data_IF_901546877989
#
_entry.id   IF_901546877989
#
_cell.length_a   1.000
_cell.length_b   1.000
_cell.length_c   1.000
_cell.angle_alpha   90.00
_cell.angle_beta   90.00
_cell.angle_gamma   90.00
#
_symmetry.space_group_name_H-M   'P 1'
#
loop_
_entity.id
_entity.type
_entity.pdbx_description
1 polymer ?
#
# COMPACT_ATOMS: atom_id res chain seq x y z
N UNK A 1 -45.83 -7.65 31.51
CA UNK A 1 -46.61 -7.60 32.36
C UNK A 1 -47.79 -8.94 32.03
N UNK A 2 -48.41 -9.35 32.68
CA UNK A 2 -47.26 -10.49 33.26
C UNK A 2 -47.92 -12.15 32.76
N UNK A 3 -47.90 -13.43 32.97
CA UNK A 3 -47.28 -14.34 34.27
C UNK A 3 -45.73 -14.68 34.28
N UNK A 4 -45.83 -15.22 35.58
CA UNK A 4 -44.49 -15.55 36.19
C UNK A 4 -44.53 -16.58 36.76
N UNK A 5 -43.66 -17.33 37.30
CA UNK A 5 -43.58 -18.48 38.66
C UNK A 5 -44.68 -19.84 38.62
N UNK A 6 -44.77 -20.90 39.09
CA UNK A 6 -43.56 -21.84 40.33
C UNK A 6 -43.85 -23.03 39.80
N UNK A 7 -43.12 -24.50 40.38
CA UNK A 7 -42.67 -24.47 41.57
C UNK A 7 -41.65 -25.46 41.28
N UNK A 8 -40.37 -25.99 41.36
CA UNK A 8 -40.29 -27.30 41.98
C UNK A 8 -39.91 -28.62 42.00
N UNK A 9 -39.32 -29.29 41.63
CA UNK A 9 -38.37 -30.67 42.66
C UNK A 9 -37.47 -30.86 43.05
N UNK A 10 -37.13 -31.54 44.01
CA UNK A 10 -35.89 -31.60 44.73
C UNK A 10 -35.30 -32.61 45.74
N UNK A 11 -33.45 -33.07 45.15
CA UNK A 11 -33.06 -34.26 45.88
C UNK A 11 -31.62 -34.12 45.72
N UNK A 12 -30.67 -34.84 46.63
CA UNK A 12 -30.20 -34.50 47.61
C UNK A 12 -29.22 -35.41 48.40
N UNK A 13 -28.14 -34.62 48.74
CA UNK A 13 -26.98 -34.93 49.75
C UNK A 13 -26.09 -35.64 49.10
N UNK A 14 -24.53 -36.02 49.31
CA UNK A 14 -23.84 -35.79 50.80
C UNK A 14 -22.15 -35.67 50.52
N UNK A 15 -21.71 -35.74 51.24
CA UNK A 15 -20.14 -34.81 51.22
C UNK A 15 -18.94 -36.21 51.87
N UNK A 16 -17.57 -35.01 51.91
CA UNK A 16 -16.52 -35.36 52.54
C UNK A 16 -15.07 -36.15 51.30
N UNK A 17 -14.11 -35.42 52.11
CA UNK A 17 -12.74 -35.55 51.42
C UNK A 17 -11.79 -35.39 50.35
N UNK A 18 -11.23 -34.30 51.13
CA UNK A 18 -9.94 -33.86 50.88
C UNK A 18 -8.91 -35.26 49.94
N UNK A 19 -8.26 -34.52 48.92
CA UNK A 19 -6.80 -34.69 48.61
C UNK A 19 -6.09 -33.76 47.99
N UNK A 20 -4.68 -33.34 48.78
CA UNK A 20 -4.31 -32.12 48.31
C UNK A 20 -3.50 -32.50 46.81
N UNK A 21 -2.82 -31.74 46.20
CA UNK A 21 -2.59 -32.29 44.36
C UNK A 21 -0.99 -31.16 44.61
N UNK A 22 -0.58 -31.79 44.60
CA UNK A 22 1.14 -31.21 44.15
C UNK A 22 1.36 -29.92 43.58
N UNK A 23 2.24 -29.28 44.01
CA UNK A 23 2.74 -27.93 42.68
C UNK A 23 3.75 -28.95 41.72
N UNK A 24 3.15 -28.69 40.54
CA UNK A 24 4.11 -29.75 39.15
C UNK A 24 5.48 -28.08 39.03
N UNK A 25 6.00 -28.58 39.68
CA UNK A 25 7.68 -27.90 39.18
C UNK A 25 8.00 -28.21 37.97
N UNK A 26 8.31 -27.17 37.00
CA UNK A 26 8.28 -27.09 35.02
C UNK A 26 9.91 -27.39 34.76
N UNK A 27 10.70 -27.87 35.37
CA UNK A 27 12.51 -28.09 34.89
C UNK A 27 12.40 -27.32 33.42
N UNK A 28 13.54 -26.17 33.55
CA UNK A 28 13.77 -25.36 32.37
C UNK A 28 14.43 -26.39 31.27
N UNK A 29 14.18 -26.66 30.72
CA UNK A 29 15.17 -27.00 29.16
C UNK A 29 16.15 -26.07 28.78
N UNK A 30 17.96 -26.50 28.36
CA UNK A 30 18.26 -25.14 28.38
C UNK A 30 18.28 -24.65 26.84
N UNK A 31 18.48 -23.18 27.18
CA UNK A 31 18.53 -22.96 25.34
C UNK A 31 19.75 -23.15 25.17
N UNK A 32 19.83 -23.86 23.71
CA UNK A 32 20.99 -23.78 22.89
C UNK A 32 20.82 -22.57 22.19
N UNK A 33 22.05 -21.73 22.16
CA UNK A 33 22.42 -20.22 21.34
C UNK A 33 22.13 -21.01 20.04
N UNK A 34 21.39 -20.59 18.81
CA UNK A 34 21.52 -20.57 17.55
C UNK A 34 21.14 -19.26 17.32
N UNK A 35 22.31 -18.53 16.36
CA UNK A 35 22.35 -17.31 16.30
C UNK A 35 21.76 -16.57 15.07
N UNK A 36 20.01 -16.25 15.46
CA UNK A 36 19.73 -15.83 14.49
C UNK A 36 20.12 -14.31 13.65
N UNK A 37 20.66 -14.39 12.47
CA UNK A 37 20.74 -13.80 11.62
C UNK A 37 19.69 -13.48 11.06
N UNK A 38 18.77 -12.35 12.06
CA UNK A 38 17.43 -11.85 11.35
C UNK A 38 17.88 -10.67 10.44
N UNK A 39 17.64 -11.11 9.13
CA UNK A 39 17.73 -10.93 7.83
C UNK A 39 16.34 -9.66 8.04
N UNK A 40 16.27 -8.47 7.97
CA UNK A 40 16.02 -7.24 7.67
C UNK A 40 14.84 -7.39 6.88
N UNK A 41 13.57 -7.42 7.41
CA UNK A 41 12.84 -7.87 6.47
C UNK A 41 12.29 -6.20 5.62
N UNK A 42 12.77 -6.20 4.13
CA UNK A 42 12.03 -4.58 3.40
C UNK A 42 10.62 -5.15 3.15
N UNK A 43 9.93 -4.93 4.21
CA UNK A 43 8.75 -4.16 4.55
C UNK A 43 8.52 -2.95 3.15
N UNK A 44 8.59 -2.51 2.25
CA UNK A 44 8.57 -1.32 1.50
C UNK A 44 7.86 0.12 2.29
N UNK A 45 8.12 1.07 3.60
CA UNK A 45 7.67 1.68 4.40
C UNK A 45 7.18 0.99 5.48
N UNK A 46 7.57 -0.23 6.16
CA UNK A 46 7.76 -0.50 7.84
C UNK A 46 9.46 -1.41 8.11
N UNK A 47 10.06 -0.08 8.62
CA UNK A 47 11.13 -0.35 9.63
C UNK A 47 10.23 -0.93 10.64
N UNK A 48 10.59 -1.95 11.00
CA UNK A 48 10.09 -2.93 12.40
C UNK A 48 11.12 -2.37 13.45
N UNK A 49 10.88 -1.18 14.46
CA UNK A 49 11.62 -0.41 15.67
C UNK A 49 12.76 -1.71 15.98
N UNK A 50 13.75 -0.97 16.02
CA UNK A 50 15.06 -1.52 17.33
C UNK A 50 16.17 -0.79 17.66
N UNK A 51 15.52 0.12 17.70
CA UNK A 51 16.45 1.57 18.55
C UNK A 51 15.17 2.74 18.90
N UNK A 52 14.44 1.98 19.79
CA UNK A 52 12.73 3.01 20.30
C UNK A 52 13.42 3.64 21.31
N UNK A 53 14.31 4.31 21.79
CA UNK A 53 15.04 5.10 22.07
C UNK A 53 15.29 6.13 21.13
N UNK A 54 15.77 6.18 20.35
CA UNK A 54 16.76 6.87 19.33
C UNK A 54 15.99 7.18 18.49
N UNK A 55 14.99 6.96 17.45
CA UNK A 55 14.34 6.70 16.71
C UNK A 55 12.68 8.02 17.00
N UNK A 56 11.88 7.15 18.65
CA UNK A 56 10.78 8.12 19.38
C UNK A 56 11.22 9.31 19.62
N UNK A 57 12.70 9.66 20.41
CA UNK A 57 13.27 10.22 20.35
C UNK A 57 13.51 11.42 18.97
N UNK A 58 13.68 10.96 18.30
CA UNK A 58 13.75 11.93 16.87
C UNK A 58 12.46 12.46 16.40
N UNK A 59 11.72 11.72 16.88
CA UNK A 59 9.94 11.77 16.06
C UNK A 59 9.27 12.99 17.12
N UNK A 60 9.37 12.55 18.37
CA UNK A 60 8.88 13.60 19.01
C UNK A 60 10.01 15.02 18.85
N UNK A 61 11.17 15.11 18.47
CA UNK A 61 12.16 16.07 18.58
C UNK A 61 11.17 16.84 17.34
N UNK A 62 10.98 16.40 16.29
CA UNK A 62 10.49 16.67 14.59
C UNK A 62 9.17 17.09 15.35
N UNK A 63 8.39 16.51 15.39
CA UNK A 63 7.13 16.77 15.60
C UNK A 63 6.72 18.13 16.67
N UNK A 64 7.55 18.17 17.70
CA UNK A 64 7.34 19.02 18.60
C UNK A 64 7.98 20.32 17.97
N UNK A 65 8.36 20.19 17.53
CA UNK A 65 9.56 21.37 16.66
C UNK A 65 8.67 21.88 15.47
N UNK A 66 7.99 20.97 14.71
CA UNK A 66 7.41 21.56 13.32
C UNK A 66 6.15 22.52 14.12
N UNK A 67 5.47 22.07 14.42
CA UNK A 67 4.42 22.51 15.21
C UNK A 67 4.62 24.30 15.29
N UNK A 68 6.09 24.00 16.52
CA UNK A 68 6.07 25.71 17.17
C UNK A 68 6.81 26.65 16.63
N UNK A 69 7.27 25.98 15.03
CA UNK A 69 8.24 26.60 13.93
C UNK A 69 7.71 26.17 12.47
N UNK A 70 6.91 27.73 12.66
CA UNK A 70 6.78 28.26 10.92
C UNK A 70 8.25 28.52 10.20
N UNK A 71 9.45 27.77 10.53
CA UNK A 71 10.32 28.78 9.87
C UNK A 71 10.53 27.21 8.71
N UNK A 72 10.28 27.33 7.10
CA UNK A 72 10.90 26.55 6.48
C UNK A 72 11.77 25.96 6.69
N UNK A 73 12.30 24.42 6.39
CA UNK A 73 13.66 23.93 6.59
C UNK A 73 14.07 24.36 5.23
N UNK A 74 15.24 24.24 4.74
CA UNK A 74 15.35 24.73 3.50
C UNK A 74 16.09 23.37 3.14
N UNK A 75 15.37 22.76 2.07
CA UNK A 75 15.73 21.83 1.34
C UNK A 75 16.30 22.54 0.18
N UNK A 76 17.47 21.87 -0.20
CA UNK A 76 18.13 22.66 -1.06
C UNK A 76 18.32 21.90 -2.47
N UNK A 77 17.60 22.15 -3.11
CA UNK A 77 17.03 21.39 -4.18
C UNK A 77 17.67 21.61 -5.52
N UNK A 78 18.26 22.88 -4.89
CA UNK A 78 19.22 23.64 -7.04
C UNK A 78 20.49 22.07 -7.06
N UNK A 79 20.35 21.53 -6.29
CA UNK A 79 21.67 20.13 -6.39
C UNK A 79 21.56 18.85 -6.11
N UNK A 80 19.93 18.42 -6.51
CA UNK A 80 19.18 17.63 -6.77
C UNK A 80 20.36 17.13 -8.17
N UNK A 81 21.52 16.04 -8.12
CA UNK A 81 21.82 15.47 -9.04
C UNK A 81 20.45 14.07 -9.73
N UNK A 82 19.72 14.62 -10.31
CA UNK A 82 18.80 14.00 -11.22
C UNK A 82 19.31 12.65 -11.72
N UNK A 83 19.42 11.20 -11.16
CA UNK A 83 20.10 9.94 -11.73
C UNK A 83 19.38 10.20 -13.13
N UNK A 84 19.86 10.36 -14.24
CA UNK A 84 20.00 9.96 -15.51
C UNK A 84 18.88 8.59 -16.29
N UNK A 85 19.48 7.81 -15.40
CA UNK A 85 18.35 6.61 -14.92
C UNK A 85 16.43 6.79 -14.61
N UNK A 86 16.46 7.81 -13.93
CA UNK A 86 14.94 8.30 -13.41
C UNK A 86 14.15 8.97 -14.64
N UNK A 87 15.16 9.43 -15.73
CA UNK A 87 14.68 10.39 -16.95
C UNK A 87 14.78 8.82 -18.39
N UNK A 88 15.22 7.59 -17.89
CA UNK A 88 15.36 6.70 -18.68
C UNK A 88 14.44 4.88 -18.43
N UNK A 89 14.05 4.43 -19.68
CA UNK A 89 13.43 3.16 -20.09
C UNK A 89 12.12 3.08 -19.42
N UNK A 90 11.29 4.08 -19.53
CA UNK A 90 9.43 4.48 -19.24
C UNK A 90 9.01 5.15 -20.32
N UNK A 91 8.92 5.00 -21.70
CA UNK A 91 8.78 5.49 -22.70
C UNK A 91 6.90 5.32 -22.75
N UNK A 92 6.31 6.19 -22.97
CA UNK A 92 5.19 6.23 -23.65
C UNK A 92 4.40 5.07 -24.01
N UNK A 93 5.70 4.69 -24.96
CA UNK A 93 5.50 3.32 -26.30
C UNK A 93 5.45 2.39 -25.55
N UNK A 94 6.29 2.39 -24.38
CA UNK A 94 6.61 0.93 -23.95
C UNK A 94 4.97 0.78 -22.94
N UNK A 95 4.49 1.68 -22.62
CA UNK A 95 3.15 1.55 -21.89
C UNK A 95 2.31 1.59 -22.81
N UNK A 96 1.99 1.62 -23.62
CA UNK A 96 1.22 1.39 -25.06
C UNK A 96 1.61 0.38 -25.84
N UNK A 97 2.40 -0.27 -26.20
CA UNK A 97 3.01 -1.83 -26.11
C UNK A 97 2.20 -2.79 -25.23
N UNK A 98 2.51 -2.29 -24.09
CA UNK A 98 1.59 -2.95 -23.11
C UNK A 98 0.33 -3.42 -22.98
N UNK A 99 -0.45 -2.60 -23.51
CA UNK A 99 -1.52 -2.21 -23.50
C UNK A 99 -2.37 -2.79 -24.70
N UNK A 100 -1.50 -2.81 -25.94
CA UNK A 100 -1.31 -3.83 -26.99
C UNK A 100 -1.02 -5.32 -26.99
N UNK A 101 -0.22 -6.08 -25.33
CA UNK A 101 0.01 -6.84 -25.42
C UNK A 101 0.88 -7.67 -26.32
N UNK A 102 1.61 -6.36 -26.63
CA UNK A 102 3.30 -6.53 -27.06
C UNK A 102 4.21 -6.16 -25.80
N UNK A 103 5.16 -7.04 -25.59
CA UNK A 103 6.26 -6.77 -24.68
C UNK A 103 5.69 -6.43 -23.35
N UNK A 104 4.48 -7.49 -23.13
CA UNK A 104 4.12 -7.29 -21.55
C UNK A 104 5.11 -8.01 -20.50
N UNK A 105 5.64 -7.05 -19.73
CA UNK A 105 6.77 -7.79 -18.62
C UNK A 105 5.40 -8.60 -17.99
N UNK A 106 6.08 -9.86 -16.91
CA UNK A 106 5.27 -10.51 -16.43
C UNK A 106 4.78 -10.15 -15.20
N UNK A 107 3.95 -8.95 -15.13
CA UNK A 107 3.87 -7.91 -14.11
C UNK A 107 2.77 -8.55 -13.21
N UNK A 108 2.12 -9.75 -13.38
CA UNK A 108 1.02 -10.91 -12.78
C UNK A 108 2.01 -11.42 -11.95
N UNK A 109 2.80 -10.95 -10.54
CA UNK A 109 2.97 -11.52 -9.73
C UNK A 109 2.48 -13.29 -9.82
N UNK A 110 3.79 -14.18 -10.01
CA UNK A 110 3.01 -15.76 -10.19
C UNK A 110 2.66 -16.06 -8.81
N UNK A 111 1.28 -16.08 -8.33
CA UNK A 111 1.13 -16.79 -7.58
C UNK A 111 0.81 -18.12 -7.34
N UNK A 112 1.26 -19.11 -6.70
CA UNK A 112 1.32 -20.75 -6.76
C UNK A 112 -0.29 -21.02 -6.63
N UNK A 113 -1.11 -20.38 -6.46
CA UNK A 113 -2.26 -20.31 -6.69
C UNK A 113 -3.64 -19.53 -6.13
N UNK A 114 -5.38 -18.98 -6.55
CA UNK A 114 -5.55 -17.94 -5.34
C UNK A 114 -5.89 -17.82 -4.02
N UNK A 115 -5.66 -19.29 -3.67
CA UNK A 115 -6.34 -19.44 -2.30
C UNK A 115 -4.51 -19.09 -1.44
N UNK A 116 -3.59 -19.23 -1.79
CA UNK A 116 -2.80 -18.89 -1.69
C UNK A 116 -2.34 -17.20 -1.04
N UNK A 117 -2.78 -16.46 -2.50
CA UNK A 117 -2.77 -15.13 -2.37
C UNK A 117 -3.85 -14.64 -1.66
N UNK A 118 -4.83 -15.06 -1.65
CA UNK A 118 -6.13 -14.53 -0.67
C UNK A 118 -5.87 -14.79 0.66
N UNK A 119 -5.49 -15.70 1.03
CA UNK A 119 -4.58 -16.11 2.63
C UNK A 119 -3.36 -14.94 2.86
N UNK A 120 -2.62 -14.95 1.45
CA UNK A 120 -1.76 -14.00 2.06
C UNK A 120 -1.66 -12.25 2.29
N UNK A 121 -3.03 -11.81 1.63
CA UNK A 121 -3.95 -10.76 1.54
C UNK A 121 -4.61 -10.83 3.56
N UNK A 122 -5.09 -11.89 3.56
CA UNK A 122 -5.30 -11.94 5.33
C UNK A 122 -4.68 -11.51 6.04
N UNK A 123 -3.41 -12.19 5.78
CA UNK A 123 -2.07 -12.17 6.39
C UNK A 123 -1.92 -10.84 6.62
N UNK A 124 -1.72 -9.81 5.71
CA UNK A 124 -1.25 -8.40 5.44
C UNK A 124 -2.47 -7.55 5.98
N UNK A 125 -3.92 -7.77 5.68
CA UNK A 125 -4.30 -7.01 6.04
C UNK A 125 -4.87 -6.75 7.43
N UNK A 126 -5.05 -8.08 8.10
CA UNK A 126 -5.01 -8.71 9.44
C UNK A 126 -3.44 -8.11 10.56
N UNK A 127 -2.83 -7.81 9.78
CA UNK A 127 -1.63 -7.36 10.63
C UNK A 127 -1.31 -8.62 11.45
N UNK A 128 -1.75 -10.57 11.02
CA UNK A 128 -1.20 -11.23 11.65
C UNK A 128 -0.05 -11.52 11.64
N UNK A 129 0.48 -12.01 13.10
CA UNK A 129 1.57 -12.19 13.32
C UNK A 129 2.31 -14.00 12.88
N UNK A 130 3.52 -13.96 12.73
CA UNK A 130 3.56 -15.43 11.79
C UNK A 130 3.12 -16.77 12.74
N UNK A 131 3.23 -16.49 14.18
CA UNK A 131 2.83 -17.70 15.37
C UNK A 131 1.68 -18.42 15.23
N UNK A 132 0.44 -16.62 15.06
CA UNK A 132 -0.73 -17.17 14.54
C UNK A 132 -0.94 -17.60 13.38
N UNK A 133 -0.72 -17.16 12.16
CA UNK A 133 -0.44 -17.56 10.64
C UNK A 133 0.00 -18.59 10.59
N UNK A 134 0.56 -19.35 11.23
CA UNK A 134 1.22 -20.62 11.10
C UNK A 134 -0.05 -21.43 11.86
N UNK A 135 -0.50 -20.88 13.15
CA UNK A 135 -1.54 -21.62 13.88
C UNK A 135 -2.92 -22.31 12.92
N UNK A 136 -3.33 -20.87 12.06
CA UNK A 136 -3.99 -20.87 10.83
C UNK A 136 -3.78 -22.00 9.64
N UNK A 137 -2.76 -21.92 9.65
CA UNK A 137 -2.14 -22.74 8.61
C UNK A 137 -1.98 -24.69 8.91
N UNK A 138 -1.31 -24.46 10.17
CA UNK A 138 -1.61 -25.64 10.36
C UNK A 138 -3.17 -26.28 10.96
N UNK A 139 -4.18 -25.59 11.19
CA UNK A 139 -5.67 -25.83 11.33
C UNK A 139 -6.02 -26.23 10.48
N UNK A 140 -6.20 -24.96 9.10
CA UNK A 140 -6.46 -25.42 7.79
C UNK A 140 -6.32 -27.01 7.77
N UNK A 141 -4.81 -27.34 7.53
CA UNK A 141 -4.28 -28.50 6.85
C UNK A 141 -4.59 -29.76 7.66
N UNK A 142 -4.69 -29.79 8.59
CA UNK A 142 -5.89 -30.76 9.53
C UNK A 142 -7.10 -31.22 9.26
N UNK A 143 -7.20 -29.69 9.23
CA UNK A 143 -9.26 -30.59 8.47
C UNK A 143 -9.81 -30.43 6.85
N UNK A 144 -8.61 -30.04 6.08
CA UNK A 144 -9.07 -29.69 4.76
C UNK A 144 -9.66 -30.63 3.57
N UNK A 145 -8.70 -31.65 4.15
CA UNK A 145 -8.86 -33.64 3.31
C UNK A 145 -8.12 -33.18 2.11
N UNK A 146 -7.54 -32.41 1.67
CA UNK A 146 -6.04 -31.97 0.48
C UNK A 146 -5.30 -32.91 0.92
N UNK A 147 -4.75 -33.78 -0.42
CA UNK A 147 -3.16 -34.23 -0.16
C UNK A 147 -2.05 -33.02 -0.33
N UNK A 148 -2.38 -32.19 -0.74
CA UNK A 148 -1.04 -31.43 -0.98
C UNK A 148 -2.09 -29.58 -0.66
N UNK A 149 -1.38 -28.74 0.28
CA UNK A 149 -2.11 -27.47 0.86
C UNK A 149 -1.72 -26.75 0.22
N UNK A 150 -2.98 -25.75 -0.24
CA UNK A 150 -2.90 -24.61 -1.41
C UNK A 150 -2.34 -23.78 -0.91
N UNK A 151 -1.70 -23.62 1.19
CA UNK A 151 -1.44 -22.21 1.51
C UNK A 151 0.22 -22.37 1.68
N UNK A 152 0.64 -21.66 1.94
CA UNK A 152 2.29 -21.60 2.16
C UNK A 152 2.69 -22.13 3.24
N UNK A 153 3.70 -22.80 3.10
CA UNK A 153 4.32 -23.80 4.42
C UNK A 153 4.34 -23.30 5.53
N UNK A 154 4.82 -21.81 5.77
CA UNK A 154 4.62 -21.34 6.52
C UNK A 154 4.54 -19.59 6.19
N UNK A 155 3.59 -18.97 7.54
CA UNK A 155 3.62 -17.39 6.76
C UNK A 155 4.99 -16.51 6.57
N UNK A 156 6.07 -16.79 7.73
CA UNK A 156 7.16 -16.41 7.30
C UNK A 156 7.57 -16.31 5.64
N UNK A 157 7.47 -17.96 5.29
CA UNK A 157 7.82 -18.46 3.50
C UNK A 157 6.62 -17.82 2.59
N UNK A 158 5.64 -17.37 2.95
CA UNK A 158 4.32 -16.56 2.21
C UNK A 158 4.82 -15.03 2.01
N UNK A 159 5.58 -14.65 2.82
CA UNK A 159 6.40 -13.37 3.17
C UNK A 159 7.17 -13.10 2.55
N UNK A 160 8.54 -14.50 2.58
CA UNK A 160 9.23 -14.41 1.68
C UNK A 160 9.06 -14.30 0.13
N UNK A 161 7.86 -15.24 -0.30
CA UNK A 161 7.07 -15.00 -1.21
C UNK A 161 6.88 -13.80 -1.84
N UNK A 162 6.23 -12.97 -1.31
CA UNK A 162 5.48 -11.57 -1.48
C UNK A 162 6.72 -10.83 -1.59
N UNK A 163 8.12 -10.84 -1.00
CA UNK A 163 9.11 -9.99 -0.98
C UNK A 163 9.66 -10.53 -2.45
N UNK A 164 9.95 -11.44 -3.05
CA UNK A 164 10.04 -11.90 -4.07
C UNK A 164 9.53 -11.51 -5.47
N UNK A 165 8.08 -10.86 -4.94
CA UNK A 165 7.59 -10.63 -5.74
C UNK A 165 7.54 -9.56 -6.44
N UNK A 166 9.13 -9.02 -6.71
CA UNK A 166 9.53 -7.86 -7.71
C UNK A 166 9.02 -7.41 -8.64
N UNK A 167 7.94 -6.70 -8.45
CA UNK A 167 7.15 -5.86 -9.72
C UNK A 167 8.12 -4.25 -10.16
N UNK A 168 8.20 -4.35 -11.33
CA UNK A 168 8.54 -2.90 -11.59
C UNK A 168 7.68 -1.54 -11.34
N UNK A 169 7.14 -1.99 -11.03
CA UNK A 169 5.94 -1.26 -10.26
C UNK A 169 6.12 -0.26 -8.93
N UNK A 170 6.98 -0.65 -8.52
CA UNK A 170 7.45 -0.73 -6.89
C UNK A 170 9.22 -0.17 -6.78
N UNK A 171 9.58 0.41 -7.72
CA UNK A 171 10.74 0.80 -8.11
C UNK A 171 11.00 2.26 -7.47
N UNK A 172 11.07 2.09 -6.16
CA UNK A 172 11.43 2.81 -4.76
C UNK A 172 12.78 3.47 -4.96
N UNK A 173 13.42 4.63 -4.83
CA UNK A 173 14.56 4.79 -5.01
C UNK A 173 14.79 5.99 -3.47
N UNK A 174 15.94 6.06 -2.89
CA UNK A 174 15.93 7.01 -1.34
C UNK A 174 16.72 7.79 -2.16
N UNK A 175 16.86 9.14 -1.51
CA UNK A 175 17.79 10.16 -1.66
C UNK A 175 18.03 10.96 -0.30
N UNK A 176 18.57 11.17 0.55
CA UNK A 176 18.64 12.57 1.34
C UNK A 176 18.60 13.37 0.36
N UNK A 177 17.51 14.47 1.13
CA UNK A 177 17.67 16.06 0.83
C UNK A 177 17.66 16.93 1.87
N UNK A 178 18.22 16.65 2.73
CA UNK A 178 18.42 17.45 3.89
C UNK A 178 18.91 16.88 4.64
N UNK A 179 19.91 17.26 5.71
CA UNK A 179 20.28 17.03 7.29
C UNK A 179 20.10 18.12 8.52
N UNK A 180 18.68 17.63 9.26
CA UNK A 180 18.74 18.69 10.23
C UNK A 180 18.90 18.47 11.59
N UNK A 181 19.83 18.86 12.02
CA UNK A 181 20.24 18.50 13.62
C UNK A 181 21.25 16.93 13.76
N UNK A 182 21.87 16.96 12.60
CA UNK A 182 21.96 15.62 12.81
C UNK A 182 21.85 14.16 12.25
N UNK A 183 20.53 14.41 12.06
CA UNK A 183 19.49 13.36 11.39
C UNK A 183 19.25 13.78 9.81
N UNK A 184 19.51 12.99 9.12
CA UNK A 184 19.23 12.55 7.67
C UNK A 184 17.72 12.38 7.49
N UNK A 185 17.44 13.99 6.73
CA UNK A 185 15.75 14.01 5.56
C UNK A 185 16.12 12.81 4.58
N UNK A 186 15.58 11.98 4.58
CA UNK A 186 15.22 11.14 3.21
C UNK A 186 14.00 11.19 2.55
N UNK A 187 13.81 11.05 0.98
CA UNK A 187 13.19 11.39 0.31
C UNK A 187 12.65 9.98 -0.12
N UNK A 188 11.83 9.30 -0.03
CA UNK A 188 11.54 8.17 -0.58
C UNK A 188 10.97 8.35 -2.05
N UNK A 189 11.00 7.91 -3.22
CA UNK A 189 10.59 8.49 -4.75
C UNK A 189 10.40 7.33 -5.49
N UNK A 190 9.44 7.24 -6.69
CA UNK A 190 9.64 6.88 -7.80
C UNK A 190 9.53 7.79 -8.75
N UNK A 191 10.11 7.69 -9.95
CA UNK A 191 10.03 8.29 -11.19
C UNK A 191 8.94 8.41 -11.44
N UNK A 192 8.88 9.48 -12.34
CA UNK A 192 7.11 9.62 -12.39
C UNK A 192 6.91 9.13 -13.52
N UNK A 193 7.49 9.41 -14.70
CA UNK A 193 7.09 8.05 -15.63
C UNK A 193 7.06 6.18 -15.61
N UNK A 194 7.74 6.24 -14.65
CA UNK A 194 7.65 4.81 -14.23
C UNK A 194 6.16 4.44 -13.21
N UNK A 195 5.48 5.55 -12.68
CA UNK A 195 4.35 5.90 -11.98
C UNK A 195 3.63 5.87 -13.68
N UNK A 196 3.57 6.74 -14.41
CA UNK A 196 2.43 7.00 -15.33
C UNK A 196 2.40 5.64 -16.50
N UNK A 197 3.58 4.94 -16.59
CA UNK A 197 3.60 3.97 -17.08
C UNK A 197 3.17 2.98 -16.01
N UNK A 198 2.66 2.52 -15.45
CA UNK A 198 1.89 1.78 -14.28
C UNK A 198 0.54 1.85 -14.42
N UNK A 199 0.38 3.08 -14.01
CA UNK A 199 -1.26 3.05 -14.35
C UNK A 199 -1.85 3.26 -15.73
N UNK A 200 -0.96 3.82 -16.56
CA UNK A 200 -1.83 3.54 -18.08
C UNK A 200 -1.93 1.73 -18.35
N UNK A 201 -1.46 0.97 -17.95
CA UNK A 201 -1.06 -0.43 -17.32
C UNK A 201 -2.17 -0.68 -16.87
N UNK A 202 -3.00 -0.36 -16.22
CA UNK A 202 -4.31 -0.83 -15.63
C UNK A 202 -5.38 -0.54 -16.06
N UNK A 203 -6.14 -1.87 -16.52
CA UNK A 203 -7.66 -1.79 -17.48
C UNK A 203 -8.56 -0.80 -17.21
N UNK A 204 -8.81 -0.73 -15.77
CA UNK A 204 -9.45 0.48 -15.48
C UNK A 204 -9.25 2.12 -15.49
N UNK A 205 -7.69 2.05 -15.41
CA UNK A 205 -7.38 3.32 -16.54
C UNK A 205 -6.97 3.44 -17.82
N UNK A 206 -6.51 1.95 -18.57
CA UNK A 206 -6.32 2.28 -19.76
C UNK A 206 -7.69 2.20 -21.02
N UNK A 207 -8.86 1.90 -20.44
CA UNK A 207 -10.41 1.53 -20.91
C UNK A 207 -10.84 2.97 -20.99
N UNK A 208 -10.71 3.75 -20.13
CA UNK A 208 -11.32 5.01 -19.96
C UNK A 208 -10.41 6.21 -19.81
N UNK A 209 -9.12 6.11 -20.52
CA UNK A 209 -8.58 7.33 -21.10
C UNK A 209 -8.83 7.72 -22.05
N UNK A 210 -8.85 9.28 -22.12
CA UNK A 210 -8.95 10.30 -23.11
C UNK A 210 -8.14 10.77 -23.41
N UNK A 211 -7.71 10.83 -24.73
CA UNK A 211 -6.75 11.39 -25.50
C UNK A 211 -6.92 12.25 -26.12
N UNK A 212 -8.24 13.47 -26.31
CA UNK A 212 -8.71 14.55 -27.03
C UNK A 212 -9.15 15.19 -25.75
N UNK A 213 -9.39 16.65 -26.45
CA UNK A 213 -10.41 17.10 -25.72
C UNK A 213 -11.99 17.33 -25.78
N UNK A 214 -12.79 17.37 -25.17
CA UNK A 214 -14.18 17.08 -25.47
C UNK A 214 -14.99 18.65 -25.90
N UNK A 215 -15.60 18.97 -26.42
CA UNK A 215 -16.24 19.99 -26.58
C UNK A 215 -17.78 19.86 -26.17
N UNK A 216 -17.90 19.63 -24.68
CA UNK A 216 -19.53 19.49 -24.11
C UNK A 216 -20.35 20.35 -24.34
N UNK A 217 -21.61 20.43 -24.81
CA UNK A 217 -22.13 21.45 -24.75
C UNK A 217 -23.83 20.50 -24.09
N UNK A 218 -24.59 21.42 -23.58
CA UNK A 218 -26.01 21.09 -23.32
C UNK A 218 -26.65 21.85 -23.83
N UNK A 219 -27.79 22.02 -24.41
CA UNK A 219 -28.90 22.05 -25.07
C UNK A 219 -30.12 22.45 -24.03
N UNK A 220 -30.40 23.62 -23.37
CA UNK A 220 -31.87 23.96 -22.94
C UNK A 220 -32.43 24.93 -23.95
N UNK A 221 -33.75 25.53 -24.20
CA UNK A 221 -34.89 26.53 -24.55
C UNK A 221 -34.22 26.70 -26.40
N UNK A 222 -32.97 25.77 -27.15
CA UNK A 222 -32.96 26.47 -28.12
C UNK A 222 -31.30 26.98 -27.94
N UNK A 223 -31.01 27.41 -26.62
CA UNK A 223 -29.80 27.87 -26.68
C UNK A 223 -28.18 26.81 -26.51
N UNK A 224 -27.59 26.66 -26.78
CA UNK A 224 -26.16 25.69 -26.72
C UNK A 224 -25.29 26.37 -25.75
N UNK A 225 -24.79 26.07 -23.88
CA UNK A 225 -24.17 26.16 -23.16
C UNK A 225 -22.73 25.34 -23.10
N UNK A 226 -22.01 25.72 -22.87
CA UNK A 226 -21.11 25.17 -22.42
C UNK A 226 -21.12 24.19 -21.30
N UNK A 227 -20.84 22.81 -21.09
CA UNK A 227 -20.64 22.52 -19.42
C UNK A 227 -19.21 22.24 -19.29
N UNK A 228 -19.00 21.82 -17.75
CA UNK A 228 -17.25 21.40 -17.98
C UNK A 228 -17.90 20.51 -16.42
N UNK A 229 -17.40 19.45 -16.60
CA UNK A 229 -16.99 18.40 -15.37
C UNK A 229 -16.21 17.58 -15.12
N UNK A 230 -15.30 17.57 -16.32
CA UNK A 230 -13.95 16.91 -16.15
C UNK A 230 -12.83 17.72 -16.99
N UNK A 231 -11.30 17.83 -16.58
CA UNK A 231 -10.33 18.50 -17.20
C UNK A 231 -10.14 19.02 -18.75
N UNK A 232 -10.60 17.69 -19.70
CA UNK A 232 -10.24 17.23 -21.21
C UNK A 232 -11.90 18.13 -21.76
N UNK A 233 -12.55 18.41 -20.70
CA UNK A 233 -13.66 19.34 -21.32
C UNK A 233 -13.52 20.74 -21.29
N UNK A 234 -12.55 21.28 -20.19
CA UNK A 234 -11.98 22.90 -20.34
C UNK A 234 -11.65 23.70 -21.80
N UNK A 235 -11.98 24.80 -21.82
CA UNK A 235 -11.21 25.58 -22.57
C UNK A 235 -9.79 25.57 -22.46
N UNK A 236 -8.99 25.77 -21.69
CA UNK A 236 -7.36 25.64 -21.26
C UNK A 236 -7.41 24.19 -22.26
N UNK A 237 -7.94 23.09 -22.03
CA UNK A 237 -6.98 21.89 -22.67
C UNK A 237 -7.17 22.22 -24.30
N UNK A 238 -8.59 22.38 -24.63
CA UNK A 238 -8.62 22.81 -25.92
C UNK A 238 -7.67 23.48 -26.40
N UNK A 239 -7.34 25.05 -26.08
CA UNK A 239 -6.53 25.80 -26.64
C UNK A 239 -5.08 25.12 -26.64
N UNK A 240 -4.87 24.34 -25.21
CA UNK A 240 -3.11 23.78 -25.05
C UNK A 240 -3.52 22.88 -26.52
N UNK A 241 -4.16 21.45 -26.43
CA UNK A 241 -4.00 20.83 -27.62
C UNK A 241 -3.91 21.22 -28.90
N UNK A 242 -4.51 22.53 -29.49
CA UNK A 242 -4.31 23.59 -30.53
C UNK A 242 -2.79 23.91 -30.91
N UNK A 243 -2.04 23.84 -29.69
CA UNK A 243 -0.32 24.09 -30.13
C UNK A 243 0.55 23.16 -30.13
N UNK A 244 0.02 22.09 -29.35
CA UNK A 244 0.82 20.50 -29.48
C UNK A 244 0.79 20.43 -31.42
N UNK A 245 2.26 20.00 -31.33
CA UNK A 245 2.38 19.11 -32.85
C UNK A 245 1.40 18.26 -32.89
N UNK A 246 1.23 17.79 -34.69
CA UNK A 246 0.51 17.08 -35.09
C UNK A 246 0.75 15.45 -34.45
N UNK A 247 0.02 14.20 -34.23
CA UNK A 247 0.07 13.26 -33.38
C UNK A 247 0.69 13.59 -31.48
N UNK A 248 0.80 14.50 -31.37
CA UNK A 248 1.18 14.74 -29.84
C UNK A 248 -0.33 14.60 -29.16
N UNK A 249 -0.27 14.52 -28.02
CA UNK A 249 -1.80 14.27 -27.12
C UNK A 249 -1.12 15.16 -25.96
N UNK A 250 -2.40 15.86 -24.96
CA UNK A 250 -1.96 16.20 -24.01
C UNK A 250 -2.36 15.31 -22.79
N UNK A 251 -1.18 15.08 -22.19
CA UNK A 251 -0.91 14.70 -20.50
C UNK A 251 -1.26 15.28 -19.29
N UNK A 252 -2.55 15.30 -18.88
CA UNK A 252 -2.34 16.03 -17.20
C UNK A 252 -2.25 14.89 -16.20
N UNK A 253 -1.92 15.63 -15.37
CA UNK A 253 -0.92 14.86 -13.83
C UNK A 253 -1.23 15.18 -13.02
N UNK A 254 -2.18 15.04 -12.01
CA UNK A 254 -2.78 15.27 -10.65
C UNK A 254 -2.07 14.72 -9.86
N UNK A 255 -1.26 15.75 -9.12
CA UNK A 255 -0.58 15.36 -7.47
C UNK A 255 -1.29 15.73 -6.59
N UNK A 256 -1.50 15.30 -5.26
CA UNK A 256 -1.65 15.65 -4.29
C UNK A 256 -1.46 14.47 -3.13
N UNK A 257 -1.01 15.08 -1.79
CA UNK A 257 -0.60 14.48 -0.69
C UNK A 257 -1.58 14.66 0.35
N UNK A 258 -1.79 13.66 1.35
CA UNK A 258 -2.77 14.17 2.78
C UNK A 258 -2.66 13.07 3.77
N UNK A 259 -2.90 13.70 4.89
CA UNK A 259 -2.24 12.95 6.15
C UNK A 259 -2.73 11.45 6.35
N UNK A 260 -1.53 10.73 6.52
CA UNK A 260 -1.76 8.97 6.15
C UNK A 260 -1.12 8.40 6.89
N UNK A 261 -1.72 7.70 7.95
CA UNK A 261 -1.29 7.06 8.71
C UNK A 261 -1.10 5.36 8.72
N UNK A 262 0.53 5.57 9.06
CA UNK A 262 1.27 3.99 8.44
C UNK A 262 1.35 2.97 8.98
N UNK A 263 0.65 2.86 10.64
CA UNK A 263 0.14 1.78 11.13
C UNK A 263 -1.22 2.04 11.78
N UNK A 264 -1.70 0.88 11.95
CA UNK A 264 -2.93 0.29 12.45
C UNK A 264 -3.42 1.11 13.81
N UNK A 265 -2.59 1.28 14.32
CA UNK A 265 -2.59 2.43 15.68
C UNK A 265 -2.64 3.84 15.62
N UNK A 266 -2.69 4.54 14.61
CA UNK A 266 -2.48 5.73 14.41
C UNK A 266 -1.32 6.79 14.49
N UNK A 267 -0.42 5.91 15.24
CA UNK A 267 1.01 6.44 15.82
C UNK A 267 2.05 6.89 15.02
N UNK A 268 2.38 6.37 13.85
CA UNK A 268 2.92 7.19 12.62
C UNK A 268 2.26 7.65 11.62
N UNK A 269 2.43 8.87 11.19
CA UNK A 269 1.79 9.33 10.17
C UNK A 269 2.87 10.13 9.54
N UNK A 270 2.63 10.24 7.92
CA UNK A 270 3.09 11.17 6.90
C UNK A 270 2.54 11.22 5.70
N UNK A 271 2.97 11.96 4.89
CA UNK A 271 2.26 12.57 3.94
C UNK A 271 2.27 11.98 2.55
N UNK A 272 2.40 11.39 2.27
CA UNK A 272 2.59 10.14 0.72
C UNK A 272 1.74 11.05 -0.26
N UNK A 273 2.77 11.47 -1.28
CA UNK A 273 1.87 12.00 -2.49
C UNK A 273 1.60 10.94 -3.54
N UNK A 274 0.41 11.19 -3.79
CA UNK A 274 -0.21 10.23 -4.83
C UNK A 274 -0.39 10.95 -6.12
N UNK A 275 0.03 10.42 -7.23
CA UNK A 275 -0.53 10.33 -8.85
C UNK A 275 -1.14 9.81 -9.18
N UNK A 276 -2.32 10.98 -9.92
CA UNK A 276 -3.63 10.34 -11.11
C UNK A 276 -3.68 11.03 -12.56
N UNK A 277 -4.07 10.80 -13.01
CA UNK A 277 -4.28 11.35 -14.36
C UNK A 277 -5.71 12.22 -14.88
N UNK A 278 -5.57 13.28 -15.14
CA UNK A 278 -5.99 14.31 -15.80
C UNK A 278 -7.45 13.47 -16.68
N UNK A 279 -6.79 12.74 -17.40
CA UNK A 279 -7.63 12.30 -18.56
C UNK A 279 -8.16 10.94 -18.27
N UNK A 280 -8.78 10.60 -17.23
CA UNK A 280 -9.21 9.78 -17.27
C UNK A 280 -10.73 10.28 -16.45
N UNK A 281 -12.05 9.59 -16.10
CA UNK A 281 -13.28 10.23 -15.78
C UNK A 281 -13.19 10.57 -13.80
N UNK A 282 -13.41 11.46 -13.59
CA UNK A 282 -13.67 11.20 -11.78
C UNK A 282 -13.91 10.24 -11.34
N UNK A 283 -15.01 9.51 -11.87
CA UNK A 283 -15.51 8.27 -11.02
C UNK A 283 -14.35 6.92 -11.50
N UNK A 284 -13.59 6.83 -12.50
CA UNK A 284 -12.26 6.13 -12.91
C UNK A 284 -10.68 6.86 -11.70
N UNK A 285 -10.82 7.86 -11.89
CA UNK A 285 -9.97 8.69 -10.98
C UNK A 285 -10.03 8.07 -9.09
N UNK A 286 -11.60 8.33 -9.28
CA UNK A 286 -11.63 7.41 -7.35
C UNK A 286 -11.16 6.26 -6.72
N UNK A 287 -11.32 5.37 -7.76
CA UNK A 287 -10.64 3.96 -8.20
C UNK A 287 -9.46 3.76 -7.29
N UNK A 288 -8.67 2.74 -5.86
CA UNK A 288 -7.73 2.73 -5.97
C UNK A 288 -6.69 2.41 -6.91
N UNK A 289 -7.34 1.60 -7.99
CA UNK A 289 -6.65 1.60 -9.20
C UNK A 289 -6.27 2.52 -10.27
N UNK A 290 -6.75 3.70 -9.96
CA UNK A 290 -6.13 4.92 -10.54
C UNK A 290 -5.65 6.10 -10.18
N UNK A 291 -5.03 5.31 -8.73
CA UNK A 291 -3.98 6.19 -8.44
C UNK A 291 -2.63 5.30 -8.16
N UNK A 292 -1.77 6.29 -7.45
CA UNK A 292 -0.64 5.56 -7.55
C UNK A 292 0.50 6.32 -6.63
N UNK A 293 1.16 5.51 -5.07
CA UNK A 293 2.14 6.51 -4.41
C UNK A 293 3.23 7.20 -5.25
N UNK A 294 4.13 8.03 -5.22
CA UNK A 294 4.93 8.32 -5.59
C UNK A 294 6.49 8.50 -4.48
#
# INVERSE_FOLDING_TARGET
MPDTFTSHEKSTYQDDNIGEMEDIIINEIPTQDADNLESEPRYNLRKRSKSENIEERAEEIFEENFEELGTEIPVNLDNIDLDPEDLQGASLDDALDAIEGKNLPERVAKWPNDAYRDFMRLIVEGNISNKIGDQIIKFFNKYSNLEESPLPKSTKNGKDHLNQITSPSLDFKEKVVSTYSGIDITLYYRPIFRAIQALLQRPEVANNFVYKGILKKKRDDGSETRVFGEPYEGDWWLETEKTLPPLNHLLSIILYSDGTTFDGLGKTSGHPVFLTLGNVPNWVRNLPESKILL
#
